data_IF_533584643310
#
_entry.id   IF_533584643310
#
_cell.length_a   1.000
_cell.length_b   1.000
_cell.length_c   1.000
_cell.angle_alpha   90.00
_cell.angle_beta   90.00
_cell.angle_gamma   90.00
#
_symmetry.space_group_name_H-M   'P 1'
#
loop_
_entity.id
_entity.type
_entity.pdbx_description
1 polymer ?
#
# COMPACT_ATOMS: atom_id res chain seq x y z
N UNK A 1 -64.77 -74.53 29.87
CA UNK A 1 -63.28 -75.39 29.05
C UNK A 1 -63.62 -74.20 27.43
N UNK A 2 -62.61 -72.84 27.86
CA UNK A 2 -61.61 -73.39 27.40
C UNK A 2 -61.42 -73.88 25.62
N UNK A 3 -61.82 -72.62 24.51
CA UNK A 3 -60.42 -72.34 23.88
C UNK A 3 -60.75 -71.14 22.71
N UNK A 4 -60.86 -70.11 23.16
CA UNK A 4 -60.04 -68.92 22.32
C UNK A 4 -60.54 -69.10 21.55
N UNK A 5 -61.12 -67.24 20.58
CA UNK A 5 -60.82 -66.57 20.41
C UNK A 5 -59.81 -66.38 19.66
N UNK A 6 -59.03 -66.70 18.46
CA UNK A 6 -58.03 -66.79 17.24
C UNK A 6 -59.18 -66.10 16.33
N UNK A 7 -59.66 -65.10 16.43
CA UNK A 7 -60.33 -63.59 15.66
C UNK A 7 -58.43 -63.74 14.79
N UNK A 8 -58.80 -64.13 12.96
CA UNK A 8 -57.39 -63.81 12.48
C UNK A 8 -57.37 -62.18 12.92
N UNK A 9 -56.78 -61.37 13.73
CA UNK A 9 -56.17 -60.10 13.30
C UNK A 9 -55.32 -60.35 12.25
N UNK A 10 -55.93 -59.81 10.88
CA UNK A 10 -55.18 -59.41 9.85
C UNK A 10 -54.05 -58.55 10.43
N UNK A 11 -52.85 -58.71 10.57
CA UNK A 11 -52.14 -58.13 10.76
C UNK A 11 -51.26 -57.57 9.52
N UNK A 12 -51.76 -55.94 9.49
CA UNK A 12 -51.42 -55.79 8.31
C UNK A 12 -50.10 -55.28 8.78
N UNK A 13 -48.73 -55.74 8.59
CA UNK A 13 -47.34 -55.57 8.56
C UNK A 13 -47.04 -54.28 7.62
N UNK A 14 -47.29 -53.22 8.59
CA UNK A 14 -46.69 -52.17 7.77
C UNK A 14 -45.38 -52.33 7.76
N UNK A 15 -44.77 -52.53 6.22
CA UNK A 15 -43.54 -52.50 5.62
C UNK A 15 -42.90 -51.18 6.13
N UNK A 16 -42.02 -50.72 6.96
CA UNK A 16 -41.31 -49.46 6.94
C UNK A 16 -40.70 -49.89 5.49
N UNK A 17 -40.89 -48.57 5.19
CA UNK A 17 -40.50 -47.78 4.04
C UNK A 17 -38.60 -47.55 4.75
N UNK A 18 -37.86 -48.50 3.91
CA UNK A 18 -36.56 -47.52 3.76
C UNK A 18 -36.52 -46.43 3.18
N UNK A 19 -36.23 -45.72 4.11
CA UNK A 19 -35.72 -43.98 3.68
C UNK A 19 -34.56 -44.24 2.25
N UNK A 20 -34.68 -44.35 1.64
CA UNK A 20 -33.96 -44.92 0.23
C UNK A 20 -33.01 -43.51 0.80
N UNK A 21 -31.08 -43.35 0.48
CA UNK A 21 -30.59 -42.69 0.17
C UNK A 21 -30.74 -41.18 -0.19
N UNK A 22 -31.37 -40.33 0.77
CA UNK A 22 -32.00 -39.42 -0.26
C UNK A 22 -30.55 -38.80 -1.16
N UNK A 23 -30.90 -39.09 -2.19
CA UNK A 23 -30.19 -38.64 -3.22
C UNK A 23 -29.63 -37.02 -3.25
N UNK A 24 -28.81 -37.07 -2.59
CA UNK A 24 -28.37 -35.37 -1.98
C UNK A 24 -28.30 -34.38 -3.60
N UNK A 25 -29.25 -33.32 -3.55
CA UNK A 25 -29.34 -32.90 -4.86
C UNK A 25 -28.07 -31.64 -4.81
N UNK A 26 -26.60 -31.75 -5.27
CA UNK A 26 -25.32 -31.24 -5.36
C UNK A 26 -25.77 -30.08 -6.16
N UNK A 27 -26.72 -30.07 -6.97
CA UNK A 27 -26.81 -28.65 -7.91
C UNK A 27 -27.08 -27.65 -6.73
N UNK A 28 -28.20 -27.36 -5.90
CA UNK A 28 -27.95 -26.27 -4.68
C UNK A 28 -26.77 -26.54 -3.75
N UNK A 29 -25.84 -27.49 -3.45
CA UNK A 29 -24.43 -27.17 -3.03
C UNK A 29 -23.69 -26.49 -3.98
N UNK A 30 -23.35 -26.99 -4.94
CA UNK A 30 -22.49 -26.24 -6.33
C UNK A 30 -23.02 -24.83 -6.29
N UNK A 31 -24.44 -24.26 -6.50
CA UNK A 31 -24.74 -22.83 -6.46
C UNK A 31 -24.21 -22.25 -5.78
N UNK A 32 -24.32 -22.80 -4.17
CA UNK A 32 -24.07 -21.68 -3.17
C UNK A 32 -22.39 -21.57 -3.09
N UNK A 33 -21.43 -22.60 -3.58
CA UNK A 33 -20.39 -22.60 -3.34
C UNK A 33 -19.67 -21.57 -4.66
N UNK A 34 -20.35 -21.90 -5.78
CA UNK A 34 -20.22 -20.93 -7.18
C UNK A 34 -20.85 -19.39 -6.66
N UNK A 35 -21.58 -19.09 -5.84
CA UNK A 35 -22.11 -17.49 -5.38
C UNK A 35 -20.81 -17.14 -4.54
N UNK A 36 -20.08 -17.82 -3.71
CA UNK A 36 -19.22 -17.79 -2.78
C UNK A 36 -17.97 -17.18 -3.31
N UNK A 37 -17.25 -18.06 -4.37
CA UNK A 37 -16.37 -17.77 -5.25
C UNK A 37 -16.61 -16.72 -6.25
N UNK A 38 -17.64 -16.27 -6.51
CA UNK A 38 -17.92 -15.59 -7.32
C UNK A 38 -17.69 -13.95 -6.52
N UNK A 39 -17.89 -14.30 -5.23
CA UNK A 39 -18.16 -12.89 -4.40
C UNK A 39 -16.54 -12.74 -3.74
N UNK A 40 -15.79 -14.12 -3.55
CA UNK A 40 -14.73 -14.18 -3.64
C UNK A 40 -14.18 -13.42 -4.59
N UNK A 41 -13.97 -13.85 -5.69
CA UNK A 41 -13.16 -13.01 -6.88
C UNK A 41 -13.56 -11.83 -6.95
N UNK A 42 -14.85 -11.32 -6.64
CA UNK A 42 -14.99 -9.97 -6.46
C UNK A 42 -14.60 -8.78 -5.60
N UNK A 43 -14.35 -9.45 -4.41
CA UNK A 43 -13.72 -8.61 -2.96
C UNK A 43 -12.72 -8.93 -3.15
N UNK A 44 -11.69 -9.79 -3.80
CA UNK A 44 -10.41 -10.22 -4.22
C UNK A 44 -9.57 -8.75 -4.85
N UNK A 45 -10.12 -7.84 -5.90
CA UNK A 45 -10.32 -6.97 -6.22
C UNK A 45 -9.79 -5.65 -5.19
N UNK A 46 -9.55 -5.67 -4.28
CA UNK A 46 -8.73 -4.42 -3.85
C UNK A 46 -7.48 -4.93 -3.23
N UNK A 47 -6.73 -5.06 -4.12
CA UNK A 47 -4.97 -4.61 -3.89
C UNK A 47 -5.49 -3.27 -3.99
N UNK A 48 -5.00 -2.72 -3.51
CA UNK A 48 -4.68 -0.88 -2.89
C UNK A 48 -3.23 -0.95 -3.03
N UNK A 49 -2.60 -0.96 -4.55
CA UNK A 49 -1.34 -0.98 -4.94
C UNK A 49 -0.60 0.68 -4.16
N UNK A 50 -0.70 0.56 -2.98
CA UNK A 50 0.09 2.10 -2.47
C UNK A 50 1.62 1.15 -1.87
N UNK A 51 2.29 1.21 -3.02
CA UNK A 51 3.97 1.02 -3.49
C UNK A 51 4.24 1.80 -3.96
N UNK A 52 4.25 3.40 -2.80
CA UNK A 52 6.05 4.02 -3.08
C UNK A 52 6.96 2.99 -2.89
N UNK A 53 7.87 2.34 -4.33
CA UNK A 53 8.68 1.68 -4.30
C UNK A 53 9.64 2.58 -3.20
N UNK A 54 9.60 2.35 -2.15
CA UNK A 54 10.81 3.00 -1.24
C UNK A 54 11.87 1.64 -1.28
N UNK A 55 13.31 2.48 -1.55
CA UNK A 55 14.22 1.63 -2.16
C UNK A 55 14.78 1.48 -0.20
N UNK A 56 15.30 -0.16 -0.45
CA UNK A 56 15.47 -0.51 1.18
C UNK A 56 16.27 0.21 1.91
N UNK A 57 15.49 0.59 3.22
CA UNK A 57 16.25 1.30 4.55
C UNK A 57 17.44 0.02 4.73
N UNK A 58 18.37 0.84 4.17
CA UNK A 58 19.72 -0.52 4.53
C UNK A 58 20.08 -0.10 6.20
N UNK A 59 19.28 -1.17 7.13
CA UNK A 59 19.55 -1.28 8.62
C UNK A 59 21.17 -1.29 8.91
N UNK A 60 21.48 -0.47 9.75
CA UNK A 60 22.58 -0.25 10.24
C UNK A 60 23.40 -1.44 10.61
N UNK A 61 24.53 -1.84 9.57
CA UNK A 61 26.00 -2.55 10.10
C UNK A 61 26.93 -1.38 9.74
N UNK A 62 28.24 -1.68 10.70
CA UNK A 62 29.33 -0.33 10.14
C UNK A 62 29.94 -1.12 9.41
N UNK A 63 29.56 -1.24 7.81
CA UNK A 63 29.93 -1.31 6.92
C UNK A 63 31.17 0.13 6.77
N UNK A 64 32.30 0.11 6.93
CA UNK A 64 33.06 0.80 6.31
C UNK A 64 33.44 1.10 5.21
N UNK A 65 32.59 1.26 4.12
CA UNK A 65 32.61 1.52 2.63
C UNK A 65 31.73 2.76 2.44
N UNK A 66 32.43 4.04 2.59
CA UNK A 66 32.28 5.42 1.91
C UNK A 66 31.68 4.70 0.46
N UNK A 67 30.36 4.54 0.33
CA UNK A 67 30.03 4.23 -1.04
C UNK A 67 29.63 5.29 -1.22
N UNK A 68 30.76 6.31 -2.20
CA UNK A 68 30.02 7.59 -2.49
C UNK A 68 28.88 7.11 -3.44
N UNK A 69 27.70 7.70 -2.95
CA UNK A 69 27.01 7.08 -3.62
C UNK A 69 27.18 8.78 -5.07
N UNK A 70 27.14 7.96 -5.79
CA UNK A 70 27.25 9.18 -7.65
C UNK A 70 26.03 9.85 -7.36
N UNK A 71 26.15 11.06 -6.63
CA UNK A 71 24.97 11.87 -6.54
C UNK A 71 25.08 12.63 -7.81
N UNK A 72 23.87 11.95 -8.86
CA UNK A 72 23.42 12.30 -9.93
C UNK A 72 23.49 14.20 -10.16
N UNK A 73 24.16 14.29 -10.21
CA UNK A 73 24.53 16.25 -10.20
C UNK A 73 22.79 16.97 -10.66
N UNK A 74 22.01 16.06 -11.13
CA UNK A 74 20.87 16.87 -11.37
C UNK A 74 19.17 16.19 -10.29
N UNK A 75 20.15 15.67 -9.15
CA UNK A 75 19.40 15.46 -8.00
C UNK A 75 19.36 16.68 -7.12
N UNK A 76 17.76 17.03 -7.41
CA UNK A 76 17.90 18.17 -5.54
C UNK A 76 16.96 17.60 -4.42
N UNK A 77 17.46 18.20 -3.02
CA UNK A 77 17.46 17.42 -1.86
C UNK A 77 16.42 18.87 -1.47
N UNK A 78 15.43 18.34 -0.42
CA UNK A 78 14.64 19.12 -0.08
C UNK A 78 14.45 18.39 1.47
N UNK A 79 14.87 18.92 2.58
CA UNK A 79 15.04 18.38 3.98
C UNK A 79 13.75 19.32 4.78
N UNK A 80 13.33 18.90 5.41
CA UNK A 80 12.05 19.09 6.25
C UNK A 80 12.37 18.99 7.73
N UNK A 81 12.75 19.51 8.22
CA UNK A 81 12.83 19.82 9.72
C UNK A 81 11.72 19.06 10.85
N UNK A 82 12.19 19.06 12.06
CA UNK A 82 11.54 18.78 13.20
C UNK A 82 10.27 19.81 13.10
N UNK A 83 10.83 20.87 13.00
CA UNK A 83 9.85 22.31 13.12
C UNK A 83 8.90 22.84 11.92
N UNK A 84 9.33 21.53 10.93
CA UNK A 84 8.39 22.14 9.60
C UNK A 84 9.05 23.15 8.52
N UNK A 85 10.25 23.47 9.11
CA UNK A 85 11.33 24.47 8.05
C UNK A 85 11.81 23.66 6.97
N UNK A 86 11.64 24.35 5.84
CA UNK A 86 12.02 23.39 4.74
C UNK A 86 13.78 24.26 4.28
N UNK A 87 14.67 23.48 3.64
CA UNK A 87 15.69 23.53 3.16
C UNK A 87 16.04 23.02 2.18
N UNK A 88 16.60 23.42 0.63
CA UNK A 88 16.71 22.93 -0.28
C UNK A 88 18.17 23.18 -0.29
N UNK A 89 18.98 21.54 -0.24
CA UNK A 89 20.19 21.70 -1.16
C UNK A 89 20.14 21.22 -2.52
N UNK A 90 20.96 22.00 -2.81
CA UNK A 90 21.92 21.71 -4.37
C UNK A 90 22.86 22.26 -3.98
N UNK A 91 24.14 21.21 -5.31
CA UNK A 91 25.44 21.34 -5.09
C UNK A 91 26.33 21.62 -3.71
N UNK A 92 25.60 21.34 -2.92
CA UNK A 92 26.12 21.85 -1.40
C UNK A 92 26.03 23.07 -1.17
N UNK A 93 24.91 23.74 -1.58
CA UNK A 93 24.55 24.59 -1.08
C UNK A 93 23.24 24.82 -0.23
N UNK A 94 22.83 25.05 0.53
CA UNK A 94 21.36 24.91 1.71
C UNK A 94 20.54 26.12 1.71
N UNK A 95 19.94 26.19 0.99
CA UNK A 95 18.82 27.50 0.89
C UNK A 95 17.42 27.17 1.65
N UNK A 96 17.08 27.94 2.46
CA UNK A 96 15.80 27.68 3.56
C UNK A 96 14.37 28.55 2.76
N UNK A 97 13.33 27.42 2.64
CA UNK A 97 12.39 28.30 2.39
C UNK A 97 11.26 28.49 3.42
N UNK A 98 10.81 29.88 3.23
CA UNK A 98 9.72 29.70 4.21
C UNK A 98 8.41 28.94 4.16
N UNK A 99 8.17 28.41 2.88
CA UNK A 99 6.80 27.57 2.78
C UNK A 99 6.63 27.36 1.34
N UNK A 100 5.73 26.46 0.80
CA UNK A 100 5.43 26.02 0.06
C UNK A 100 5.49 26.90 -1.67
N UNK A 101 4.85 28.29 -1.71
CA UNK A 101 4.94 29.05 -2.44
C UNK A 101 6.55 29.51 -2.97
N UNK A 102 7.74 29.55 -2.16
CA UNK A 102 9.07 29.94 -1.69
C UNK A 102 9.94 28.82 -2.55
N UNK A 103 9.08 27.33 -2.22
CA UNK A 103 9.55 25.68 -2.73
C UNK A 103 9.64 25.95 -4.32
N UNK A 104 8.54 26.33 -4.83
CA UNK A 104 7.67 26.54 -6.21
C UNK A 104 8.83 27.43 -6.78
N UNK A 105 9.17 28.17 -6.47
CA UNK A 105 9.99 29.02 -7.07
C UNK A 105 11.29 28.77 -6.93
N UNK A 106 11.90 28.66 -5.87
CA UNK A 106 13.57 28.18 -5.77
C UNK A 106 13.59 26.52 -6.81
N UNK A 107 12.35 25.85 -6.68
CA UNK A 107 12.77 24.40 -7.42
C UNK A 107 12.03 24.50 -9.03
N UNK A 108 11.65 25.61 -9.54
CA UNK A 108 11.29 25.97 -10.82
C UNK A 108 12.36 26.51 -11.39
N UNK A 109 13.05 27.37 -10.44
CA UNK A 109 14.37 28.58 -10.91
C UNK A 109 15.28 27.25 -11.04
N UNK A 110 15.78 26.54 -10.18
CA UNK A 110 16.76 25.40 -10.67
C UNK A 110 16.29 24.26 -11.84
N UNK A 111 15.12 24.14 -12.22
CA UNK A 111 14.76 23.32 -13.09
C UNK A 111 14.81 23.72 -14.44
N UNK A 112 14.83 25.23 -14.65
CA UNK A 112 14.99 26.11 -15.45
C UNK A 112 16.82 26.10 -15.80
N UNK A 113 17.67 25.79 -15.03
CA UNK A 113 18.84 26.15 -14.69
C UNK A 113 19.61 24.81 -15.41
N UNK A 114 18.90 23.07 -14.73
CA UNK A 114 18.82 21.94 -15.71
C UNK A 114 19.21 21.50 -17.05
N UNK A 115 19.97 21.48 -17.58
CA UNK A 115 20.18 20.81 -19.21
C UNK A 115 19.59 19.45 -19.64
N UNK A 116 19.23 18.65 -18.60
CA UNK A 116 18.44 17.80 -18.58
C UNK A 116 16.96 17.18 -17.96
N UNK A 117 16.20 17.65 -18.57
CA UNK A 117 14.70 17.33 -17.86
C UNK A 117 14.04 16.38 -17.04
N UNK A 118 15.28 15.60 -16.85
CA UNK A 118 14.63 14.70 -15.89
C UNK A 118 15.60 14.72 -14.65
N UNK A 119 14.74 16.20 -13.66
CA UNK A 119 15.10 15.96 -12.27
C UNK A 119 14.64 15.19 -11.42
N UNK A 120 15.46 14.31 -10.52
CA UNK A 120 14.69 14.05 -9.74
C UNK A 120 15.19 14.63 -8.09
N UNK A 121 13.56 14.72 -7.39
CA UNK A 121 13.55 15.08 -6.12
C UNK A 121 13.77 14.41 -5.09
N UNK A 122 14.19 14.61 -3.82
CA UNK A 122 14.29 13.46 -3.08
C UNK A 122 14.13 14.57 -1.85
N UNK A 123 12.72 14.00 -0.93
CA UNK A 123 12.60 15.14 -0.06
C UNK A 123 13.08 13.72 1.39
N UNK A 124 14.22 14.85 1.94
CA UNK A 124 14.33 14.09 3.13
C UNK A 124 13.66 14.51 4.36
N UNK A 125 12.41 13.88 5.18
CA UNK A 125 11.77 14.46 6.03
C UNK A 125 11.98 13.82 7.69
N UNK A 126 12.62 14.41 8.26
CA UNK A 126 12.39 14.07 9.86
C UNK A 126 11.40 13.44 10.32
N UNK A 127 11.16 12.96 11.58
CA UNK A 127 10.54 11.61 12.22
C UNK A 127 9.57 12.54 12.93
N UNK A 128 9.70 13.91 13.11
CA UNK A 128 8.76 14.06 14.19
C UNK A 128 8.01 15.70 13.51
N UNK A 129 8.07 15.85 11.87
CA UNK A 129 7.85 17.04 11.12
C UNK A 129 6.48 16.01 10.59
N UNK A 130 5.30 17.25 9.99
CA UNK A 130 4.10 17.08 9.79
C UNK A 130 3.82 16.19 8.75
N UNK A 131 3.44 15.24 8.23
CA UNK A 131 3.02 14.53 7.33
C UNK A 131 2.10 16.05 6.35
N UNK A 132 1.69 17.19 6.15
CA UNK A 132 1.13 17.88 5.30
C UNK A 132 2.27 18.58 5.06
N UNK A 133 3.82 18.89 6.14
CA UNK A 133 4.84 19.22 5.37
C UNK A 133 5.27 18.68 4.09
N UNK A 134 5.47 16.76 4.19
CA UNK A 134 6.00 16.42 3.19
C UNK A 134 5.07 16.41 2.08
N UNK A 135 3.93 16.12 2.51
CA UNK A 135 2.83 16.35 0.62
C UNK A 135 2.96 17.98 0.26
N UNK A 136 3.16 18.84 1.05
CA UNK A 136 3.50 20.60 0.80
C UNK A 136 4.92 20.41 -0.23
N UNK A 137 5.69 19.62 0.22
CA UNK A 137 7.25 19.73 -0.61
C UNK A 137 7.08 18.81 -2.14
N UNK A 138 6.36 17.64 -1.91
CA UNK A 138 6.09 16.90 -2.98
C UNK A 138 5.48 18.10 -3.96
N UNK A 139 4.15 18.27 -3.81
CA UNK A 139 3.40 19.04 -4.12
C UNK A 139 3.92 20.58 -5.05
N UNK A 140 4.83 21.06 -4.28
CA UNK A 140 6.02 21.94 -4.52
C UNK A 140 6.62 21.41 -6.11
N UNK A 141 7.64 20.83 -5.98
CA UNK A 141 8.07 19.78 -6.96
C UNK A 141 7.10 19.19 -7.96
N UNK A 142 5.87 18.93 -7.93
CA UNK A 142 4.96 18.48 -9.03
C UNK A 142 4.69 20.06 -9.76
N UNK A 143 4.79 20.89 -8.85
CA UNK A 143 4.34 22.58 -10.03
C UNK A 143 5.36 22.61 -10.46
N UNK A 144 6.86 22.58 -10.09
CA UNK A 144 8.09 22.50 -10.74
C UNK A 144 8.13 21.25 -11.45
N UNK A 145 7.40 20.40 -12.26
CA UNK A 145 7.51 19.84 -13.26
C UNK A 145 8.57 18.81 -12.95
N UNK A 146 9.23 18.19 -11.66
CA UNK A 146 10.05 17.10 -11.75
C UNK A 146 9.40 15.63 -11.97
N UNK A 147 9.74 14.77 -12.86
CA UNK A 147 9.80 13.79 -12.98
C UNK A 147 9.53 12.51 -12.11
N UNK A 148 10.10 12.33 -11.26
CA UNK A 148 11.04 11.04 -10.39
C UNK A 148 10.84 11.79 -9.22
N UNK A 149 10.37 11.18 -8.00
CA UNK A 149 10.07 11.37 -6.46
C UNK A 149 10.42 10.34 -5.64
N UNK A 150 11.51 10.77 -4.39
CA UNK A 150 11.81 9.87 -3.43
C UNK A 150 11.83 10.55 -2.36
N UNK A 151 11.07 9.94 -1.32
CA UNK A 151 11.10 10.32 0.04
C UNK A 151 11.62 9.49 1.44
N UNK A 152 12.65 9.88 2.22
CA UNK A 152 13.19 9.16 3.09
C UNK A 152 12.86 9.61 4.82
N UNK A 153 12.29 8.98 5.18
CA UNK A 153 12.44 9.41 6.53
C UNK A 153 14.30 9.29 7.12
N UNK A 154 14.73 10.66 8.46
CA UNK A 154 15.68 10.86 8.53
C UNK A 154 15.45 11.25 10.07
N UNK A 155 16.43 10.54 11.49
CA UNK A 155 16.29 10.87 12.37
C UNK A 155 16.97 11.67 13.18
N UNK A 156 18.23 12.29 12.32
CA UNK A 156 18.83 13.62 12.49
C UNK A 156 20.06 14.15 11.05
N UNK A 157 19.61 15.13 10.70
CA UNK A 157 20.19 16.42 10.14
C UNK A 157 21.62 16.62 10.44
N UNK A 158 23.03 16.00 9.72
CA UNK A 158 24.06 16.23 10.32
C UNK A 158 24.88 17.89 9.19
#
# INVERSE_FOLDING_TARGET
MHERDLAAARVELIRPKVQDNQDIDMTPMVDVVFQLLIFFMLTASFVVQKSIQRPAERSEEPSLTVTQVEEDPYTVHIQVDEFNAYNVIINQQATPAAGKQDLIVLLSDMQSTSPSGRSKLVVDAHENCIHSAVVSALDAGREAQFESFEVRTVEQFD
#
